data_IF_973105338566
#
_entry.id   IF_973105338566
#
_cell.length_a   1.000
_cell.length_b   1.000
_cell.length_c   1.000
_cell.angle_alpha   90.00
_cell.angle_beta   90.00
_cell.angle_gamma   90.00
#
_symmetry.space_group_name_H-M   'P 1'
#
loop_
_entity.id
_entity.type
_entity.pdbx_description
1 polymer ?
#
# COMPACT_ATOMS: atom_id res chain seq x y z
N UNK A 1 -3.03 2.68 -14.96
CA UNK A 1 -2.46 3.57 -16.48
C UNK A 1 -1.75 4.66 -15.88
N UNK A 2 -0.92 4.55 -16.76
CA UNK A 2 0.36 5.67 -17.24
C UNK A 2 -0.19 6.55 -18.14
N UNK A 3 0.33 7.94 -17.81
CA UNK A 3 0.06 9.15 -19.01
C UNK A 3 1.86 9.86 -18.63
N UNK A 4 2.21 10.28 -19.72
CA UNK A 4 3.25 11.00 -20.04
C UNK A 4 2.96 12.35 -20.37
N UNK A 5 2.75 13.21 -20.19
CA UNK A 5 2.71 14.72 -20.56
C UNK A 5 4.50 15.32 -21.59
N UNK A 6 4.81 15.58 -22.44
CA UNK A 6 5.19 16.70 -22.97
C UNK A 6 5.60 17.63 -23.23
N UNK A 7 5.47 18.44 -22.78
CA UNK A 7 5.40 19.67 -22.66
C UNK A 7 6.56 20.57 -23.43
N UNK A 8 6.37 20.94 -24.62
CA UNK A 8 7.55 21.91 -25.50
C UNK A 8 8.27 22.94 -24.91
N UNK A 9 9.43 22.86 -25.08
CA UNK A 9 10.46 24.33 -25.20
C UNK A 9 10.69 24.38 -23.55
N UNK A 10 11.44 23.24 -22.84
CA UNK A 10 12.35 23.79 -21.63
C UNK A 10 10.96 23.68 -20.27
N UNK A 11 9.80 23.28 -20.63
CA UNK A 11 9.19 22.96 -19.42
C UNK A 11 8.86 21.32 -18.74
N UNK A 12 8.88 21.27 -17.85
CA UNK A 12 9.40 20.08 -17.61
C UNK A 12 8.48 18.64 -17.75
N UNK A 13 9.14 17.55 -17.94
CA UNK A 13 8.04 16.35 -18.39
C UNK A 13 6.93 16.19 -17.22
N UNK A 14 5.62 16.03 -17.14
CA UNK A 14 4.83 15.27 -15.90
C UNK A 14 4.65 13.94 -16.19
N UNK A 15 4.48 13.01 -15.23
CA UNK A 15 4.41 12.18 -14.96
C UNK A 15 3.19 12.11 -14.06
N UNK A 16 1.73 11.36 -14.81
CA UNK A 16 0.81 11.01 -13.88
C UNK A 16 0.25 9.38 -14.21
N UNK A 17 -0.39 9.31 -13.36
CA UNK A 17 -1.53 7.77 -13.62
C UNK A 17 -1.39 7.22 -12.39
N UNK A 18 -2.11 5.69 -12.08
CA UNK A 18 -2.46 4.85 -10.84
C UNK A 18 -1.59 3.01 -11.04
N UNK A 19 -1.80 3.28 -10.21
CA UNK A 19 -0.74 2.02 -9.90
C UNK A 19 -1.78 1.02 -9.19
N UNK A 20 -1.89 -0.10 -9.30
CA UNK A 20 -2.52 -1.27 -8.28
C UNK A 20 -1.80 -2.93 -8.62
N UNK A 21 -1.76 -3.12 -7.76
CA UNK A 21 -1.35 -4.97 -7.58
C UNK A 21 -1.74 -5.59 -6.48
N UNK A 22 -1.93 -7.23 -6.58
CA UNK A 22 -2.58 -7.79 -5.70
C UNK A 22 -1.31 -7.79 -4.15
N UNK A 23 -1.75 -7.95 -3.37
CA UNK A 23 -1.13 -8.42 -1.84
C UNK A 23 -1.56 -9.23 -0.82
N UNK A 24 -0.87 -9.48 0.58
CA UNK A 24 -1.39 -9.64 1.55
C UNK A 24 -1.33 -9.06 2.89
N UNK A 25 -2.60 -8.81 3.68
CA UNK A 25 -2.79 -8.29 4.75
C UNK A 25 -3.28 -8.69 5.77
N UNK A 26 -3.28 -10.43 5.71
CA UNK A 26 -4.07 -11.16 6.56
C UNK A 26 -3.80 -10.57 7.94
N UNK A 27 -2.20 -10.52 8.08
CA UNK A 27 -2.04 -10.04 9.67
C UNK A 27 -2.73 -8.63 10.61
N UNK A 28 -3.38 -8.18 9.40
CA UNK A 28 -4.65 -6.86 9.92
C UNK A 28 -5.64 -7.14 10.19
N UNK A 29 -6.25 -8.17 9.23
CA UNK A 29 -7.29 -8.78 8.76
C UNK A 29 -8.50 -8.54 9.88
N UNK A 30 -7.74 -9.41 11.11
CA UNK A 30 -8.92 -9.63 11.91
C UNK A 30 -8.61 -8.79 13.15
N UNK A 31 -7.54 -7.59 13.03
CA UNK A 31 -8.03 -6.38 14.17
C UNK A 31 -8.96 -5.60 14.15
N UNK A 32 -9.47 -5.41 15.23
CA UNK A 32 -10.98 -4.55 15.79
C UNK A 32 -10.44 -3.03 15.14
N UNK A 33 -11.43 -2.73 14.09
CA UNK A 33 -11.67 -1.18 13.46
C UNK A 33 -11.70 -0.47 15.14
N UNK A 34 -11.35 0.53 14.78
CA UNK A 34 -11.14 1.76 15.95
C UNK A 34 -12.81 2.30 15.98
N UNK A 35 -13.56 1.98 16.81
CA UNK A 35 -14.96 2.61 17.14
C UNK A 35 -14.85 3.77 17.96
N UNK A 36 -16.27 4.42 18.61
CA UNK A 36 -16.65 5.45 19.94
C UNK A 36 -15.65 4.80 20.94
N UNK A 37 -16.28 3.07 20.90
CA UNK A 37 -16.01 2.95 22.47
C UNK A 37 -14.54 2.47 22.95
N UNK A 38 -13.66 2.58 21.89
CA UNK A 38 -12.20 2.41 22.22
C UNK A 38 -11.69 3.80 21.90
N UNK A 39 -12.14 5.35 21.71
CA UNK A 39 -11.41 6.04 21.16
C UNK A 39 -11.12 6.14 19.46
N UNK A 40 -11.44 5.36 18.82
CA UNK A 40 -11.21 5.08 17.42
C UNK A 40 -9.53 4.74 16.96
N UNK A 41 -9.48 4.14 18.50
CA UNK A 41 -7.75 3.16 18.22
C UNK A 41 -7.86 1.47 17.33
N UNK A 42 -7.03 1.84 16.86
CA UNK A 42 -6.74 0.72 15.74
C UNK A 42 -5.25 0.08 16.02
N UNK A 43 -4.72 -0.56 16.22
CA UNK A 43 -3.68 -1.18 16.40
C UNK A 43 -2.52 -1.33 15.05
N UNK A 44 -2.96 -1.38 14.25
CA UNK A 44 -2.29 -1.27 12.52
C UNK A 44 -2.10 0.30 12.26
N UNK A 45 -3.44 1.04 12.48
CA UNK A 45 -2.89 2.56 12.76
C UNK A 45 -2.18 3.23 13.29
N UNK A 46 -1.82 2.54 14.60
CA UNK A 46 -0.78 3.09 15.88
C UNK A 46 0.27 2.52 15.06
N UNK A 47 0.42 1.25 14.65
CA UNK A 47 1.60 0.79 14.38
C UNK A 47 1.97 1.81 12.83
N UNK A 48 1.27 2.21 12.32
CA UNK A 48 1.67 2.97 10.94
C UNK A 48 2.17 4.23 11.80
N UNK A 49 1.33 5.25 12.69
CA UNK A 49 1.96 6.13 12.91
C UNK A 49 3.59 5.99 13.57
N UNK A 50 3.15 5.43 14.42
CA UNK A 50 4.64 4.59 14.85
C UNK A 50 5.91 4.23 13.99
N UNK A 51 5.59 4.18 13.05
CA UNK A 51 6.70 3.48 12.06
C UNK A 51 7.12 5.24 11.17
N UNK A 52 6.70 6.37 11.51
CA UNK A 52 6.61 7.50 10.59
C UNK A 52 8.12 8.00 10.37
N UNK A 53 8.35 7.84 11.99
CA UNK A 53 9.51 8.83 12.18
C UNK A 53 10.62 7.58 11.81
N UNK A 54 10.60 6.31 11.53
CA UNK A 54 11.85 5.51 11.80
C UNK A 54 11.77 5.19 10.40
N UNK A 55 11.15 5.45 9.46
CA UNK A 55 11.31 5.77 7.89
C UNK A 55 11.39 7.22 7.33
N UNK A 56 11.07 7.98 8.17
CA UNK A 56 11.42 9.45 7.83
C UNK A 56 13.16 9.38 7.95
N UNK A 57 13.68 8.82 9.23
CA UNK A 57 15.16 8.65 9.36
C UNK A 57 15.74 8.10 8.29
N UNK A 58 15.36 7.09 8.26
CA UNK A 58 16.40 6.06 7.02
C UNK A 58 16.07 7.10 5.22
N UNK A 59 14.75 7.17 4.84
CA UNK A 59 14.75 8.57 4.38
C UNK A 59 15.66 9.55 3.84
N UNK A 60 16.01 10.45 5.31
CA UNK A 60 16.91 11.31 5.61
C UNK A 60 18.52 11.31 5.35
N UNK A 61 18.68 9.59 6.05
CA UNK A 61 19.90 8.89 5.75
C UNK A 61 20.54 8.68 4.51
N UNK A 62 19.52 8.77 3.43
CA UNK A 62 19.79 8.74 1.66
C UNK A 62 20.29 10.18 1.30
N UNK A 63 19.99 11.11 2.37
CA UNK A 63 20.36 12.23 1.47
C UNK A 63 21.32 12.47 2.53
N UNK A 64 22.27 12.12 3.02
CA UNK A 64 23.89 12.16 3.53
C UNK A 64 24.53 12.55 2.19
N UNK A 65 25.21 13.37 2.05
CA UNK A 65 26.11 14.10 1.19
C UNK A 65 25.48 14.62 0.19
N UNK A 66 24.01 14.82 -0.27
CA UNK A 66 23.46 15.48 -1.38
C UNK A 66 23.82 16.71 -1.05
N UNK A 67 23.98 16.96 -2.54
CA UNK A 67 24.38 18.64 -2.73
C UNK A 67 22.95 19.09 -3.76
N UNK A 68 22.53 20.37 -3.02
CA UNK A 68 21.34 20.69 -3.43
C UNK A 68 21.68 21.41 -5.14
N UNK A 69 20.21 21.28 -5.72
CA UNK A 69 20.83 21.60 -7.37
C UNK A 69 20.75 23.10 -7.50
N UNK A 70 21.14 23.34 -8.73
CA UNK A 70 21.86 24.63 -8.83
C UNK A 70 20.88 25.87 -9.42
N UNK A 71 19.50 25.51 -9.26
CA UNK A 71 18.60 26.30 -9.59
C UNK A 71 18.08 26.81 -8.54
N UNK A 72 18.37 26.48 -7.28
CA UNK A 72 17.81 27.28 -5.77
C UNK A 72 18.52 27.94 -5.33
N UNK A 73 18.08 28.28 -4.15
CA UNK A 73 19.05 29.81 -3.47
C UNK A 73 19.66 28.50 -2.21
N UNK A 74 20.07 27.33 -2.23
CA UNK A 74 21.19 27.13 -1.60
C UNK A 74 21.84 25.67 -2.56
N UNK A 75 22.21 26.32 -3.53
CA UNK A 75 22.89 25.94 -5.12
C UNK A 75 24.09 25.44 -4.68
N UNK A 76 24.42 24.46 -4.97
CA UNK A 76 25.99 23.40 -4.66
C UNK A 76 26.71 23.68 -3.09
N UNK A 77 25.54 23.52 -2.14
CA UNK A 77 25.57 23.65 -0.84
C UNK A 77 25.05 21.76 -0.04
N UNK A 78 26.35 21.64 0.22
CA UNK A 78 25.71 19.98 0.78
C UNK A 78 24.36 20.39 1.83
N UNK A 79 23.41 19.24 1.42
CA UNK A 79 22.65 18.53 2.42
C UNK A 79 22.94 18.80 3.98
N UNK A 80 22.36 19.59 4.81
CA UNK A 80 22.43 19.55 6.11
C UNK A 80 20.80 19.68 7.04
N UNK A 81 20.71 18.27 7.61
CA UNK A 81 19.42 18.17 8.63
C UNK A 81 19.19 19.52 9.40
N UNK A 82 20.01 20.29 9.85
CA UNK A 82 19.64 21.92 10.37
C UNK A 82 19.32 23.15 9.41
N UNK A 83 19.05 22.79 7.99
CA UNK A 83 18.76 23.49 7.10
C UNK A 83 17.39 23.07 6.57
N UNK A 84 17.08 21.86 6.92
CA UNK A 84 15.50 21.06 6.20
C UNK A 84 15.97 19.81 6.80
N UNK A 85 14.82 19.04 7.44
CA UNK A 85 14.65 17.65 7.27
C UNK A 85 13.58 17.33 6.49
N UNK A 86 13.82 16.01 6.18
CA UNK A 86 12.96 15.50 5.18
C UNK A 86 11.73 15.27 6.51
N UNK A 87 10.29 15.66 5.70
CA UNK A 87 8.86 15.39 6.19
C UNK A 87 7.77 14.51 6.30
N UNK A 88 7.77 13.63 7.42
CA UNK A 88 7.30 12.96 7.62
C UNK A 88 6.30 12.15 6.79
N UNK A 89 5.32 13.50 6.39
CA UNK A 89 3.90 13.17 5.64
C UNK A 89 4.63 12.95 3.84
N UNK A 90 5.75 13.54 3.58
CA UNK A 90 5.98 12.96 2.18
C UNK A 90 5.72 11.18 1.73
N UNK A 91 5.76 11.46 0.78
CA UNK A 91 5.03 9.93 0.32
C UNK A 91 5.95 8.90 0.07
N UNK A 92 7.72 9.56 0.06
CA UNK A 92 8.69 8.50 0.57
C UNK A 92 8.64 8.21 1.78
N UNK A 93 8.04 8.42 2.90
CA UNK A 93 7.89 7.86 4.32
C UNK A 93 6.52 7.60 4.53
N UNK A 94 5.39 8.04 4.14
CA UNK A 94 4.09 7.68 4.44
C UNK A 94 3.80 6.11 3.61
N UNK A 95 4.03 6.45 2.56
CA UNK A 95 3.70 4.77 1.44
C UNK A 95 4.48 3.85 2.13
N UNK A 96 5.43 3.68 1.90
CA UNK A 96 6.40 2.67 3.01
C UNK A 96 6.14 2.41 4.43
N UNK A 97 5.61 3.46 5.08
CA UNK A 97 5.10 2.94 6.51
C UNK A 97 3.92 2.12 6.38
N UNK A 98 3.09 2.71 5.97
CA UNK A 98 1.75 2.25 5.44
C UNK A 98 1.46 0.84 4.83
N UNK A 99 2.48 0.42 3.86
CA UNK A 99 2.65 -0.86 3.23
C UNK A 99 3.00 -1.59 4.44
N UNK A 100 4.09 -1.45 5.20
CA UNK A 100 4.83 -2.10 6.39
C UNK A 100 4.25 -2.21 7.50
N UNK A 101 2.78 -1.21 7.54
CA UNK A 101 1.81 -1.91 8.72
C UNK A 101 0.76 -2.53 8.46
N UNK A 102 0.65 -2.43 7.10
CA UNK A 102 -0.81 -2.88 6.67
C UNK A 102 -0.80 -4.25 5.89
N UNK A 103 0.58 -4.52 5.09
CA UNK A 103 0.58 -5.60 4.45
C UNK A 103 1.73 -5.94 5.23
N UNK A 104 1.97 -7.89 4.17
CA UNK A 104 3.13 -8.83 4.72
C UNK A 104 4.40 -8.28 4.18
N UNK A 105 4.21 -7.49 3.49
CA UNK A 105 5.09 -7.12 2.15
C UNK A 105 6.47 -6.87 2.53
N UNK A 106 6.86 -6.76 3.89
CA UNK A 106 8.16 -6.67 4.65
C UNK A 106 8.46 -5.25 4.68
N UNK A 107 9.20 -4.79 5.78
CA UNK A 107 9.13 -3.76 6.80
C UNK A 107 10.04 -2.82 6.93
N UNK A 108 11.04 -2.86 5.56
CA UNK A 108 12.31 -2.11 4.92
C UNK A 108 12.42 -1.60 3.53
N UNK A 109 11.54 -2.04 2.77
CA UNK A 109 11.29 -1.30 1.77
C UNK A 109 10.78 0.58 1.60
N UNK A 110 11.84 1.39 0.94
CA UNK A 110 11.69 2.45 0.81
C UNK A 110 10.48 2.79 -0.66
N UNK A 111 10.40 1.87 -1.37
CA UNK A 111 9.60 1.64 -2.48
C UNK A 111 8.30 1.93 -2.48
N UNK A 112 7.67 3.12 -2.80
CA UNK A 112 6.81 3.66 -3.24
C UNK A 112 5.94 3.16 -4.18
N UNK A 113 6.30 2.48 -5.24
CA UNK A 113 5.85 1.50 -6.07
C UNK A 113 6.56 -0.10 -6.08
N UNK A 114 5.97 -1.27 -5.04
CA UNK A 114 6.74 -2.15 -5.12
C UNK A 114 6.58 -2.65 -6.22
N UNK A 115 7.67 -3.71 -6.88
CA UNK A 115 8.15 -4.34 -7.99
C UNK A 115 7.14 -5.70 -7.85
N UNK A 116 6.62 -5.88 -9.44
CA UNK A 116 5.92 -7.11 -9.47
C UNK A 116 6.70 -8.22 -8.62
N UNK A 117 8.26 -8.43 -9.02
CA UNK A 117 8.76 -9.39 -7.65
C UNK A 117 7.75 -9.53 -6.27
N UNK A 118 7.78 -8.59 -5.56
CA UNK A 118 6.30 -8.52 -4.13
C UNK A 118 5.05 -8.75 -4.71
N UNK A 119 4.62 -9.40 -6.07
CA UNK A 119 3.01 -9.92 -6.06
C UNK A 119 3.01 -10.92 -5.42
N UNK A 120 2.14 -10.57 -4.34
CA UNK A 120 1.36 -12.04 -3.37
C UNK A 120 0.54 -11.86 -4.26
N UNK A 121 -0.22 -13.73 -4.54
CA UNK A 121 -1.45 -14.33 -5.14
C UNK A 121 -2.62 -13.72 -4.30
N UNK A 122 -3.38 -13.97 -5.07
CA UNK A 122 -5.28 -13.80 -4.71
C UNK A 122 -5.49 -15.38 -4.65
N UNK A 123 -6.08 -15.95 -4.13
CA UNK A 123 -6.48 -17.48 -3.94
C UNK A 123 -8.23 -17.61 -3.72
N UNK A 124 -8.51 -18.92 -4.34
CA UNK A 124 -10.09 -19.14 -3.98
C UNK A 124 -9.68 -20.66 -3.90
N UNK A 125 -10.18 -21.29 -2.33
CA UNK A 125 -10.35 -22.65 -2.18
C UNK A 125 -11.18 -23.48 -2.32
N UNK A 126 -11.72 -24.45 -3.25
CA UNK A 126 -12.63 -25.30 -3.24
C UNK A 126 -13.00 -26.91 -2.67
N UNK A 127 -12.91 -27.47 -1.68
CA UNK A 127 -13.14 -28.63 -1.28
C UNK A 127 -14.11 -29.08 -1.21
N UNK A 128 -14.62 -30.71 -2.25
CA UNK A 128 -15.68 -31.40 -1.88
C UNK A 128 -15.57 -32.77 -1.25
N UNK A 129 -14.44 -33.18 -0.89
CA UNK A 129 -13.78 -34.14 -0.91
C UNK A 129 -14.54 -35.07 0.31
N UNK A 130 -15.01 -34.01 1.56
CA UNK A 130 -15.65 -34.61 2.39
C UNK A 130 -16.68 -35.99 2.33
N UNK A 131 -17.62 -35.78 1.06
CA UNK A 131 -18.61 -37.24 1.00
C UNK A 131 -18.32 -38.14 0.72
N UNK A 132 -16.80 -38.64 0.49
CA UNK A 132 -16.05 -39.55 0.46
C UNK A 132 -15.98 -40.37 1.61
N UNK A 133 -15.98 -39.32 3.22
CA UNK A 133 -16.42 -40.45 4.13
C UNK A 133 -17.76 -41.28 4.18
N UNK A 134 -17.70 -42.49 4.72
CA UNK A 134 -18.95 -42.56 4.82
C UNK A 134 -19.60 -42.22 5.55
N UNK A 135 -19.89 -41.56 6.82
CA UNK A 135 -20.76 -40.72 7.47
C UNK A 135 -21.44 -39.41 6.87
N UNK A 136 -20.58 -39.08 5.96
CA UNK A 136 -20.94 -37.47 5.43
C UNK A 136 -21.95 -38.56 4.43
N UNK A 137 -21.49 -39.37 3.82
CA UNK A 137 -22.33 -40.07 2.06
C UNK A 137 -23.70 -40.32 2.63
N UNK A 138 -23.68 -40.75 3.94
CA UNK A 138 -24.87 -41.26 4.65
C UNK A 138 -25.94 -40.07 4.66
N UNK A 139 -25.64 -38.65 4.95
CA UNK A 139 -26.59 -37.65 5.27
C UNK A 139 -26.54 -36.47 4.02
N UNK A 140 -25.27 -36.71 2.95
CA UNK A 140 -25.38 -35.53 2.18
C UNK A 140 -24.41 -36.25 0.55
N UNK A 141 -25.44 -35.50 -0.11
CA UNK A 141 -25.35 -35.90 -1.62
C UNK A 141 -23.84 -34.88 -2.19
N UNK A 142 -23.50 -33.84 -2.01
CA UNK A 142 -22.77 -33.17 -2.14
C UNK A 142 -22.66 -31.90 -0.54
N UNK A 143 -21.02 -31.89 -0.43
CA UNK A 143 -20.65 -30.81 0.62
C UNK A 143 -19.55 -30.27 0.00
N UNK A 144 -19.57 -29.07 -0.03
CA UNK A 144 -18.00 -28.32 -0.64
C UNK A 144 -17.87 -27.35 0.06
N UNK A 145 -17.17 -27.25 0.90
CA UNK A 145 -16.09 -26.14 1.28
C UNK A 145 -15.52 -25.21 0.78
N UNK A 146 -15.68 -23.66 0.56
CA UNK A 146 -15.72 -22.33 -0.35
C UNK A 146 -14.80 -21.77 0.68
N UNK A 147 -13.66 -20.94 0.26
CA UNK A 147 -12.92 -19.75 0.35
C UNK A 147 -12.13 -18.99 -0.39
N UNK A 148 -11.90 -17.72 -0.47
CA UNK A 148 -11.73 -16.89 -1.41
C UNK A 148 -11.28 -15.78 -0.42
N UNK A 149 -9.99 -15.39 -1.06
CA UNK A 149 -9.40 -14.40 -0.60
C UNK A 149 -8.54 -13.16 -1.39
N UNK A 150 -8.98 -12.51 -0.97
CA UNK A 150 -8.64 -11.09 -2.55
C UNK A 150 -8.03 -10.10 -1.39
N UNK A 151 -7.08 -9.49 -1.62
CA UNK A 151 -6.56 -7.71 -1.54
C UNK A 151 -5.56 -7.71 -2.39
N UNK A 152 -6.01 -6.12 -2.81
CA UNK A 152 -5.22 -5.28 -3.39
C UNK A 152 -5.31 -4.08 -3.13
N UNK A 153 -3.68 -3.74 -3.27
CA UNK A 153 -2.76 -2.39 -3.16
C UNK A 153 -3.21 -1.80 -4.25
N UNK A 154 -3.29 -0.23 -3.93
CA UNK A 154 -4.16 0.72 -4.80
C UNK A 154 -3.36 1.93 -4.59
N UNK A 155 -2.58 3.04 -5.63
CA UNK A 155 -2.23 4.24 -5.67
C UNK A 155 -2.93 4.38 -6.41
N UNK A 156 -4.04 5.39 -6.21
CA UNK A 156 -5.75 5.99 -6.44
C UNK A 156 -5.03 7.24 -7.66
N UNK A 157 -3.98 8.05 -7.27
CA UNK A 157 -3.44 8.73 -8.57
C UNK A 157 -2.16 9.32 -7.50
N UNK A 158 -1.19 9.79 -8.76
CA UNK A 158 -0.15 10.12 -8.88
C UNK A 158 -0.01 11.06 -9.41
N UNK A 159 0.96 12.06 -9.34
CA UNK A 159 1.95 12.89 -10.31
C UNK A 159 3.20 13.64 -10.36
N UNK A 160 3.82 13.71 -10.81
CA UNK A 160 5.05 14.06 -10.63
C UNK A 160 5.07 15.77 -10.23
N UNK A 161 6.00 16.15 -9.50
CA UNK A 161 5.97 17.54 -9.30
C UNK A 161 6.83 18.11 -10.34
N UNK A 162 6.21 19.60 -10.89
CA UNK A 162 6.85 20.23 -12.06
C UNK A 162 8.40 20.85 -11.60
N UNK A 163 8.77 21.14 -10.36
CA UNK A 163 9.83 21.67 -9.67
C UNK A 163 10.78 20.44 -9.35
N UNK A 164 10.21 19.58 -9.29
CA UNK A 164 11.44 18.32 -8.72
C UNK A 164 13.11 18.17 -9.38
N UNK A 165 13.77 18.32 -8.90
CA UNK A 165 15.16 17.83 -9.38
C UNK A 165 15.57 16.54 -8.91
N UNK A 166 16.21 15.77 -9.23
CA UNK A 166 16.62 14.62 -9.04
C UNK A 166 17.83 14.55 -8.64
N UNK A 167 18.23 14.04 -7.37
CA UNK A 167 19.26 13.59 -6.44
C UNK A 167 20.10 12.37 -6.81
N UNK A 168 18.98 11.19 -6.33
CA UNK A 168 19.58 9.76 -6.89
C UNK A 168 18.66 8.91 -6.93
N UNK A 169 18.36 8.05 -7.38
CA UNK A 169 17.59 7.04 -7.17
C UNK A 169 15.80 7.19 -7.00
N UNK A 170 15.59 7.73 -7.81
CA UNK A 170 14.20 8.79 -7.06
C UNK A 170 13.72 9.98 -5.82
N UNK A 171 14.81 9.76 -5.22
CA UNK A 171 15.16 10.97 -4.30
C UNK A 171 15.62 12.41 -5.15
N UNK A 172 15.18 13.74 -4.41
CA UNK A 172 15.66 14.48 -4.71
C UNK A 172 14.86 16.09 -4.13
N UNK A 173 15.31 17.35 -5.04
CA UNK A 173 14.13 18.03 -4.21
C UNK A 173 13.09 18.65 -4.50
N UNK A 174 12.29 19.40 -4.13
CA UNK A 174 11.08 20.07 -4.86
C UNK A 174 11.24 21.70 -4.13
N UNK A 175 11.14 22.55 -5.42
CA UNK A 175 11.07 24.36 -4.60
C UNK A 175 10.33 24.50 -4.03
N UNK A 176 10.15 24.96 -3.03
CA UNK A 176 9.26 25.24 -2.48
C UNK A 176 8.39 26.67 -2.72
N UNK A 177 7.10 26.96 -3.34
CA UNK A 177 7.23 28.26 -3.84
C UNK A 177 6.59 29.05 -3.06
N UNK A 178 6.38 28.71 -2.01
CA UNK A 178 6.61 30.07 -1.09
C UNK A 178 7.80 30.77 -0.21
N UNK A 179 8.94 30.23 -0.20
CA UNK A 179 9.92 30.37 0.08
C UNK A 179 11.34 30.32 -0.54
N UNK A 180 11.36 29.63 -1.72
CA UNK A 180 12.06 29.67 -2.41
C UNK A 180 13.47 28.77 -2.78
N UNK A 181 13.14 28.11 -1.42
CA UNK A 181 13.79 26.98 -0.68
C UNK A 181 13.50 25.43 -1.19
N UNK A 182 14.84 24.74 -1.23
CA UNK A 182 14.95 23.62 -1.82
C UNK A 182 14.45 22.44 -0.21
N UNK A 183 13.38 22.12 -0.95
CA UNK A 183 13.00 20.87 0.20
C UNK A 183 13.30 19.38 0.08
N UNK A 184 13.55 18.42 0.61
CA UNK A 184 13.65 17.10 0.58
C UNK A 184 12.37 16.28 0.31
N UNK A 185 12.27 15.82 -1.14
CA UNK A 185 10.77 15.36 -1.18
C UNK A 185 11.52 14.11 -2.37
N UNK A 186 9.50 13.37 -2.12
CA UNK A 186 9.74 12.88 -3.63
C UNK A 186 9.57 12.82 -4.78
N UNK A 187 9.74 12.43 -6.24
CA UNK A 187 9.19 12.73 -7.30
C UNK A 187 7.70 12.40 -7.50
N UNK A 188 7.08 12.34 -6.65
CA UNK A 188 5.52 12.13 -7.34
C UNK A 188 4.87 12.50 -5.54
N UNK A 189 3.89 13.35 -5.83
CA UNK A 189 2.59 13.90 -5.08
C UNK A 189 1.66 12.67 -5.43
N UNK A 190 1.29 11.74 -4.41
CA UNK A 190 0.61 10.82 -4.26
C UNK A 190 -1.08 10.97 -3.47
N UNK A 191 -2.05 11.50 -4.20
CA UNK A 191 -3.42 11.80 -3.46
C UNK A 191 -3.72 10.66 -2.42
N UNK A 192 -4.14 9.35 -3.03
CA UNK A 192 -4.31 8.74 -1.98
C UNK A 192 -3.85 6.77 -2.25
N UNK A 193 -3.43 5.98 -1.20
CA UNK A 193 -3.43 4.85 -1.13
C UNK A 193 -4.26 4.43 -0.35
N UNK A 194 -4.45 3.06 -0.83
CA UNK A 194 -5.38 2.00 -0.62
C UNK A 194 -5.15 0.43 -0.39
N UNK A 195 -5.57 0.08 0.46
CA UNK A 195 -5.59 -1.76 0.44
C UNK A 195 -6.94 -1.65 0.91
N UNK A 196 -7.56 -3.06 -0.74
CA UNK A 196 -8.70 -3.40 -0.48
C UNK A 196 -8.98 -4.77 -0.07
N UNK A 197 -9.17 -5.51 1.07
CA UNK A 197 -9.25 -7.12 0.96
C UNK A 197 -10.67 -7.45 1.49
N UNK A 198 -10.80 -8.88 0.83
CA UNK A 198 -11.87 -9.16 0.78
C UNK A 198 -12.02 -10.59 0.93
N UNK A 199 -12.71 -11.06 2.19
CA UNK A 199 -12.79 -12.38 2.03
C UNK A 199 -14.57 -13.33 1.36
N UNK A 200 -13.95 -13.66 0.38
CA UNK A 200 -15.79 -13.75 -0.54
C UNK A 200 -15.92 -14.77 -1.01
N UNK A 201 -16.32 -16.07 0.04
CA UNK A 201 -16.65 -16.06 1.31
C UNK A 201 -15.52 -16.19 2.27
N UNK A 202 -15.20 -16.19 3.81
CA UNK A 202 -14.29 -16.54 3.82
C UNK A 202 -14.22 -18.05 4.77
N UNK A 203 -15.75 -17.90 5.34
CA UNK A 203 -16.13 -19.43 4.62
C UNK A 203 -17.33 -19.99 4.55
N UNK A 204 -17.52 -20.73 3.54
CA UNK A 204 -18.51 -21.18 2.75
C UNK A 204 -19.08 -22.25 2.40
N UNK A 205 -20.04 -22.94 2.59
CA UNK A 205 -20.39 -24.08 2.85
C UNK A 205 -22.02 -24.46 1.73
N UNK A 206 -21.35 -24.86 1.30
CA UNK A 206 -22.67 -25.28 -0.32
C UNK A 206 -22.96 -26.80 -0.06
N UNK A 207 -24.34 -27.11 0.79
CA UNK A 207 -24.78 -28.47 0.67
C UNK A 207 -25.82 -29.18 0.07
N UNK A 208 -25.84 -30.19 -0.57
CA UNK A 208 -27.05 -31.22 -0.60
C UNK A 208 -27.28 -32.21 -0.13
N UNK A 209 -28.33 -32.29 0.75
CA UNK A 209 -28.94 -33.68 1.36
C UNK A 209 -29.46 -34.52 0.34
N UNK A 210 -29.16 -35.68 0.63
CA UNK A 210 -29.65 -37.19 0.27
C UNK A 210 -31.23 -36.94 -0.67
N UNK A 211 -31.88 -36.42 0.22
CA UNK A 211 -33.74 -35.83 -0.13
C UNK A 211 -33.14 -34.50 -0.74
N UNK A 212 -32.30 -34.39 -1.37
CA UNK A 212 -31.97 -33.23 -2.56
C UNK A 212 -32.85 -31.86 -2.03
N UNK A 213 -32.72 -31.43 -0.66
CA UNK A 213 -33.11 -30.58 0.10
C UNK A 213 -31.31 -29.95 -0.16
N UNK A 214 -31.51 -28.38 -0.47
CA UNK A 214 -30.32 -27.55 -0.51
C UNK A 214 -30.19 -26.33 0.20
N UNK A 215 -28.51 -26.49 1.16
CA UNK A 215 -28.85 -25.26 1.68
C UNK A 215 -26.96 -24.80 1.55
N UNK A 216 -27.02 -23.04 1.33
CA UNK A 216 -25.81 -22.65 1.63
C UNK A 216 -25.76 -21.79 2.68
N UNK A 217 -24.43 -21.92 3.23
CA UNK A 217 -23.92 -20.90 4.32
C UNK A 217 -23.17 -19.89 3.61
N UNK A 218 -22.69 -18.72 3.99
CA UNK A 218 -21.54 -18.03 3.20
C UNK A 218 -21.40 -16.85 4.71
N UNK A 219 -20.25 -16.92 5.28
CA UNK A 219 -19.58 -15.97 5.76
C UNK A 219 -18.69 -14.79 5.12
N UNK A 220 -18.68 -13.62 4.66
CA UNK A 220 -18.39 -12.48 4.23
C UNK A 220 -17.54 -11.90 4.76
N UNK A 221 -16.26 -10.79 4.72
CA UNK A 221 -15.91 -10.03 5.41
C UNK A 221 -15.07 -9.07 4.56
N UNK A 222 -15.23 -8.03 4.39
CA UNK A 222 -14.57 -6.49 3.48
C UNK A 222 -14.02 -5.76 4.22
N UNK A 223 -12.76 -5.53 3.96
CA UNK A 223 -12.38 -3.93 4.69
C UNK A 223 -11.77 -3.05 3.54
#
# INVERSE_FOLDING_TARGET
ARSIQYMYQGMPTTQSGTFAMTTISIGSSFEGIGNANNGYHSKTFDKFCGLLDAFRDRVEAQYANAVYPQNTLLAGKVFDVKNGTVNKYNADVMVPAFISAYTSMGGHSLELFPSLAKLLPNWTLRYGGLVRLPWFRDVFKSFNINHSYKSIYTVGSYSSYSTFAEYMNGLGFITDTQTGNPTPSSMFNVSTVSINEAFSPLLGIDMTFNNNLTAKLEYRTVR
#
